data_IF_616337210276
#
_entry.id   IF_616337210276
#
_cell.length_a   1.000
_cell.length_b   1.000
_cell.length_c   1.000
_cell.angle_alpha   90.00
_cell.angle_beta   90.00
_cell.angle_gamma   90.00
#
_symmetry.space_group_name_H-M   'P 1'
#
loop_
_entity.id
_entity.type
_entity.pdbx_description
1 polymer ?
#
# COMPACT_ATOMS: atom_id res chain seq x y z
N UNK A 1 4.91 -25.55 -21.73
CA UNK A 1 3.92 -23.83 -21.18
C UNK A 1 5.24 -23.69 -19.16
N UNK A 2 6.01 -23.81 -19.66
CA UNK A 2 7.11 -23.74 -18.46
C UNK A 2 6.04 -22.06 -17.59
N UNK A 3 5.99 -22.31 -16.65
CA UNK A 3 5.44 -21.32 -15.22
C UNK A 3 6.46 -20.80 -15.03
N UNK A 4 6.92 -19.64 -16.06
CA UNK A 4 7.97 -18.35 -15.04
C UNK A 4 7.51 -18.17 -14.08
N UNK A 5 7.60 -18.61 -12.48
CA UNK A 5 7.23 -17.87 -11.66
C UNK A 5 8.34 -17.22 -11.01
N UNK A 6 8.02 -15.87 -11.69
CA UNK A 6 8.95 -14.35 -11.28
C UNK A 6 8.79 -14.51 -10.09
N UNK A 7 9.35 -14.36 -9.11
CA UNK A 7 9.30 -14.66 -7.83
C UNK A 7 8.96 -12.86 -7.57
N UNK A 8 8.03 -12.48 -7.20
CA UNK A 8 7.12 -11.24 -7.31
C UNK A 8 7.79 -10.86 -5.89
N UNK A 9 8.61 -9.52 -5.45
CA UNK A 9 9.13 -9.45 -4.46
C UNK A 9 7.91 -9.13 -3.34
N UNK A 10 6.87 -8.89 -3.80
CA UNK A 10 5.77 -8.28 -2.57
C UNK A 10 5.24 -9.79 -1.92
N UNK A 11 5.42 -10.69 -2.84
CA UNK A 11 4.99 -11.87 -2.05
C UNK A 11 5.42 -12.46 -0.73
N UNK A 12 6.37 -12.19 -0.13
CA UNK A 12 6.66 -12.47 1.11
C UNK A 12 5.48 -11.52 2.27
N UNK A 13 4.96 -10.89 2.02
CA UNK A 13 3.98 -9.71 2.93
C UNK A 13 2.95 -10.12 2.64
N UNK A 14 2.16 -10.72 1.44
CA UNK A 14 1.33 -10.14 0.76
C UNK A 14 -0.53 -10.05 1.90
N UNK A 15 -0.29 -10.91 2.69
CA UNK A 15 -1.39 -10.72 3.73
C UNK A 15 -1.74 -8.90 4.20
N UNK A 16 -0.72 -8.52 4.26
CA UNK A 16 0.13 -7.40 5.24
C UNK A 16 -0.52 -6.29 4.28
N UNK A 17 -0.10 -6.18 3.06
CA UNK A 17 -0.06 -5.50 2.27
C UNK A 17 -1.70 -5.29 1.64
N UNK A 18 -2.81 -6.83 1.71
CA UNK A 18 -4.01 -6.79 1.57
C UNK A 18 -4.75 -5.93 2.76
N UNK A 19 -4.34 -6.27 4.26
CA UNK A 19 -4.79 -5.65 5.34
C UNK A 19 -4.45 -3.97 5.33
N UNK A 20 -3.42 -3.65 4.71
CA UNK A 20 -3.46 -2.28 4.77
C UNK A 20 -4.29 -1.32 3.62
N UNK A 21 -4.69 -2.17 2.32
CA UNK A 21 -5.54 -1.63 1.44
C UNK A 21 -6.23 -1.73 1.82
N UNK A 22 -7.08 -2.67 2.43
CA UNK A 22 -8.31 -3.08 2.71
C UNK A 22 -8.83 -1.27 4.04
N UNK A 23 -7.47 -1.27 4.60
CA UNK A 23 -8.09 0.25 5.86
C UNK A 23 -8.04 1.13 4.74
N UNK A 24 -7.09 1.20 3.60
CA UNK A 24 -7.10 2.86 2.82
C UNK A 24 -8.54 2.90 2.24
N UNK A 25 -9.11 1.81 1.83
CA UNK A 25 -10.31 1.21 1.03
C UNK A 25 -11.32 1.77 2.33
N UNK A 26 -11.43 1.27 3.58
CA UNK A 26 -12.54 2.03 4.22
C UNK A 26 -12.11 3.22 4.91
N UNK A 27 -10.86 4.17 4.72
CA UNK A 27 -10.77 5.42 4.85
C UNK A 27 -11.20 6.05 3.45
N UNK A 28 -11.41 5.82 2.03
CA UNK A 28 -11.70 6.46 1.26
C UNK A 28 -13.57 6.65 1.15
N UNK A 29 -13.79 5.38 1.67
CA UNK A 29 -15.42 5.21 1.69
C UNK A 29 -16.09 6.00 2.95
N UNK A 30 -14.92 6.23 4.21
CA UNK A 30 -14.90 6.95 5.27
C UNK A 30 -15.34 8.40 4.77
N UNK A 31 -14.26 8.59 3.89
CA UNK A 31 -14.46 10.35 3.31
C UNK A 31 -15.80 10.81 2.19
N UNK A 32 -16.06 9.64 1.40
CA UNK A 32 -17.35 9.64 0.91
C UNK A 32 -18.77 9.87 1.62
N UNK A 33 -18.40 8.96 3.01
CA UNK A 33 -19.82 9.64 3.85
C UNK A 33 -19.37 11.19 4.38
N UNK A 34 -18.27 11.10 4.91
CA UNK A 34 -18.27 12.75 5.58
C UNK A 34 -18.87 13.59 4.36
N UNK A 35 -18.15 13.82 3.06
CA UNK A 35 -18.85 14.68 2.10
C UNK A 35 -20.82 14.57 1.75
N UNK A 36 -21.25 13.41 1.39
CA UNK A 36 -22.45 13.25 1.55
C UNK A 36 -23.48 13.72 2.83
N UNK A 37 -22.78 13.52 3.94
CA UNK A 37 -23.37 14.32 5.13
C UNK A 37 -22.57 15.95 5.46
N UNK A 38 -22.32 16.38 4.94
CA UNK A 38 -21.74 17.84 4.53
C UNK A 38 -20.85 18.18 5.75
N UNK A 39 -20.11 17.58 6.05
CA UNK A 39 -19.35 17.71 7.06
C UNK A 39 -18.28 18.71 6.90
N UNK A 40 -17.78 19.43 8.07
CA UNK A 40 -17.04 20.42 7.78
C UNK A 40 -15.84 19.96 6.91
N UNK A 41 -15.31 20.97 6.09
CA UNK A 41 -14.38 20.91 4.96
C UNK A 41 -12.75 20.37 5.46
N UNK A 42 -12.59 20.89 7.10
CA UNK A 42 -10.81 20.87 7.92
C UNK A 42 -10.60 19.35 8.09
N UNK A 43 -12.10 18.67 8.89
CA UNK A 43 -12.26 17.71 8.94
C UNK A 43 -11.65 16.65 7.57
N UNK A 44 -12.95 16.39 6.58
CA UNK A 44 -12.55 16.16 5.47
C UNK A 44 -11.27 15.90 5.09
N UNK A 45 -10.73 17.18 4.81
CA UNK A 45 -8.74 17.29 4.47
C UNK A 45 -7.65 16.90 5.67
N UNK A 46 -8.58 16.61 6.83
CA UNK A 46 -7.51 16.07 7.69
C UNK A 46 -7.41 14.40 7.20
N UNK A 47 -9.04 13.83 6.79
CA UNK A 47 -8.64 12.18 6.82
C UNK A 47 -8.26 12.10 5.32
N UNK A 48 -8.31 12.65 4.44
CA UNK A 48 -7.53 13.19 2.89
C UNK A 48 -6.39 12.59 2.90
N UNK A 49 -5.45 13.39 4.26
CA UNK A 49 -4.47 13.92 4.63
C UNK A 49 -3.62 12.16 5.22
N UNK A 50 -4.62 11.29 5.80
CA UNK A 50 -4.12 10.32 6.55
C UNK A 50 -4.65 8.81 5.85
N UNK A 51 -5.34 9.63 4.75
CA UNK A 51 -5.34 8.30 3.69
C UNK A 51 -4.47 8.64 2.60
N UNK A 52 -4.01 9.40 2.43
CA UNK A 52 -2.59 9.71 1.54
C UNK A 52 -1.23 9.35 2.60
N UNK A 53 -1.08 9.27 3.58
CA UNK A 53 0.01 9.30 4.36
C UNK A 53 0.11 7.57 4.53
N UNK A 54 -0.93 6.91 4.35
CA UNK A 54 -1.23 5.61 4.44
C UNK A 54 -1.16 4.83 2.95
N UNK A 55 -1.39 5.51 1.93
CA UNK A 55 -0.88 4.99 0.51
C UNK A 55 0.67 5.48 0.22
N UNK A 56 1.15 6.22 0.58
CA UNK A 56 2.33 6.27 0.99
C UNK A 56 3.44 4.98 1.79
N UNK A 57 2.94 4.99 2.91
CA UNK A 57 3.42 3.63 3.56
C UNK A 57 3.30 2.83 2.86
N UNK A 58 2.29 1.84 1.75
CA UNK A 58 1.87 1.18 1.38
C UNK A 58 3.44 1.29 0.20
N UNK A 59 3.37 1.84 -0.86
CA UNK A 59 4.09 2.38 -1.57
C UNK A 59 5.71 2.06 -1.35
N UNK A 60 6.34 2.54 -0.19
CA UNK A 60 7.41 2.77 0.76
C UNK A 60 7.47 1.22 0.87
N UNK A 61 6.84 0.82 1.97
CA UNK A 61 6.91 -0.89 1.62
C UNK A 61 7.45 -1.62 0.60
N UNK A 62 6.68 -1.46 -0.15
CA UNK A 62 6.72 -2.49 -1.30
C UNK A 62 7.73 -2.38 -2.47
N UNK A 63 8.96 -0.59 -2.04
CA UNK A 63 9.75 -0.34 -2.64
C UNK A 63 11.20 -0.84 -1.86
N UNK A 64 10.63 -1.17 -0.24
CA UNK A 64 12.14 -1.85 0.29
C UNK A 64 11.93 -3.04 0.33
N UNK A 65 10.76 -3.26 -0.05
CA UNK A 65 10.77 -5.36 -0.35
C UNK A 65 11.25 -5.65 -1.58
N UNK A 66 11.47 -4.95 -2.79
CA UNK A 66 11.76 -4.32 -3.84
C UNK A 66 12.94 -4.65 -4.01
N UNK A 67 13.70 -3.94 -2.63
CA UNK A 67 15.27 -3.87 -3.39
C UNK A 67 15.63 -4.42 -2.32
N UNK A 68 15.03 -5.26 -1.22
CA UNK A 68 15.87 -6.42 -0.17
C UNK A 68 15.66 -7.42 -1.48
N UNK A 69 14.60 -8.00 -2.24
CA UNK A 69 14.99 -8.69 -3.25
C UNK A 69 15.88 -8.88 -4.23
N UNK A 70 15.88 -7.88 -5.18
CA UNK A 70 16.99 -7.41 -6.46
C UNK A 70 18.11 -7.19 -5.82
N UNK A 71 18.39 -6.86 -4.55
CA UNK A 71 19.92 -6.40 -4.22
C UNK A 71 20.58 -7.93 -3.64
N UNK A 72 19.60 -9.02 -2.81
CA UNK A 72 20.04 -9.75 -2.24
C UNK A 72 20.50 -10.78 -3.54
N UNK A 73 19.34 -11.16 -4.29
CA UNK A 73 19.73 -11.86 -5.57
C UNK A 73 20.92 -11.40 -6.61
N UNK A 74 21.45 -10.49 -6.93
CA UNK A 74 22.33 -9.91 -7.41
C UNK A 74 23.58 -9.95 -6.37
N UNK A 75 23.65 -9.92 -5.24
CA UNK A 75 24.53 -10.21 -4.11
C UNK A 75 25.01 -11.66 -4.09
N UNK A 76 23.94 -12.90 -4.50
CA UNK A 76 23.81 -13.89 -3.84
C UNK A 76 24.89 -14.32 -5.41
N UNK A 77 24.42 -14.20 -6.37
CA UNK A 77 24.81 -14.08 -8.26
C UNK A 77 26.04 -13.87 -8.40
N UNK A 78 27.05 -13.25 -7.85
CA UNK A 78 28.85 -12.70 -8.03
C UNK A 78 29.07 -13.63 -6.67
#
# INVERSE_FOLDING_TARGET
MASDSVDHGYITDKDKYLKRLKRIEGQARGISRMIEEERYCIDILTQADALTKALQSVSLALLDDHIRHCVRDAAAAG
#
